data_IF_545614084663
#
_entry.id   IF_545614084663
#
_cell.length_a   1.000
_cell.length_b   1.000
_cell.length_c   1.000
_cell.angle_alpha   90.00
_cell.angle_beta   90.00
_cell.angle_gamma   90.00
#
_symmetry.space_group_name_H-M   'P 1'
#
loop_
_entity.id
_entity.type
_entity.pdbx_description
1 polymer ?
#
# COMPACT_ATOMS: atom_id res chain seq x y z
N UNK A 1 7.22 27.16 -19.82
CA UNK A 1 7.00 27.73 -18.42
C UNK A 1 6.62 26.72 -17.73
N UNK A 2 7.95 26.44 -16.81
CA UNK A 2 7.49 25.07 -15.80
C UNK A 2 7.03 25.38 -14.66
N UNK A 3 5.65 25.02 -14.65
CA UNK A 3 4.90 25.36 -13.69
C UNK A 3 5.10 24.34 -12.12
N UNK A 4 6.04 25.26 -11.42
CA UNK A 4 6.60 24.71 -10.06
C UNK A 4 5.12 24.30 -9.33
N UNK A 5 4.39 23.43 -9.14
CA UNK A 5 3.69 23.08 -8.17
C UNK A 5 3.97 23.39 -6.38
N UNK A 6 4.01 24.06 -6.03
CA UNK A 6 4.50 24.70 -4.74
C UNK A 6 3.84 23.50 -3.78
N UNK A 7 5.16 22.68 -2.97
CA UNK A 7 4.52 21.77 -1.88
C UNK A 7 3.55 21.90 -1.13
N UNK A 8 2.47 21.33 -1.43
CA UNK A 8 1.22 21.71 -0.78
C UNK A 8 1.84 21.21 0.58
N UNK A 9 2.11 21.59 1.81
CA UNK A 9 2.77 20.46 2.98
C UNK A 9 1.85 19.79 3.75
N UNK A 10 0.35 20.68 3.44
CA UNK A 10 -0.93 19.64 4.10
C UNK A 10 -0.95 18.24 3.66
N UNK A 11 -0.89 18.50 2.50
CA UNK A 11 -0.75 17.12 1.51
C UNK A 11 -0.25 16.03 1.50
N UNK A 12 0.99 16.42 2.12
CA UNK A 12 1.98 15.40 2.42
C UNK A 12 2.06 14.77 3.89
N UNK A 13 0.93 15.51 4.85
CA UNK A 13 0.35 14.60 5.91
C UNK A 13 -0.42 13.50 5.77
N UNK A 14 -1.03 13.41 4.52
CA UNK A 14 -2.40 12.60 4.29
C UNK A 14 -1.43 11.20 3.22
N UNK A 15 -0.41 11.47 3.13
CA UNK A 15 0.67 10.35 2.37
C UNK A 15 0.93 10.54 0.99
N UNK A 16 0.47 12.03 0.88
CA UNK A 16 0.36 12.56 -0.73
C UNK A 16 1.98 12.74 -1.12
N UNK A 17 2.50 12.09 -1.82
CA UNK A 17 4.51 12.47 -2.28
C UNK A 17 4.13 12.88 -3.86
N UNK A 18 4.50 14.29 -3.93
CA UNK A 18 4.49 15.42 -4.93
C UNK A 18 6.29 15.67 -5.49
N UNK A 19 6.91 14.24 -5.41
CA UNK A 19 7.87 14.04 -6.78
C UNK A 19 7.47 14.53 -8.03
N UNK A 20 9.01 15.27 -8.76
CA UNK A 20 8.51 15.20 -10.51
C UNK A 20 9.01 14.05 -10.91
N UNK A 21 7.88 13.01 -11.68
CA UNK A 21 8.01 11.97 -11.81
C UNK A 21 7.37 10.30 -10.66
N UNK A 22 6.52 11.51 -10.06
CA UNK A 22 6.00 10.78 -8.41
C UNK A 22 5.68 9.46 -8.97
N UNK A 23 5.35 8.34 -8.13
CA UNK A 23 4.73 7.70 -8.25
C UNK A 23 3.75 7.05 -9.17
N UNK A 24 2.88 7.56 -8.79
CA UNK A 24 1.06 7.90 -9.26
C UNK A 24 1.05 8.35 -10.61
N UNK A 25 2.44 9.29 -11.21
CA UNK A 25 2.50 9.35 -12.60
C UNK A 25 2.93 8.80 -13.66
N UNK A 26 3.71 7.53 -12.86
CA UNK A 26 4.12 6.94 -13.85
C UNK A 26 4.67 5.15 -13.59
N UNK A 27 3.63 5.24 -12.17
CA UNK A 27 3.33 3.38 -11.72
C UNK A 27 2.05 2.65 -12.44
N UNK A 28 1.86 2.09 -12.72
CA UNK A 28 0.23 1.21 -12.97
C UNK A 28 0.46 0.85 -11.40
N UNK A 29 -1.19 1.10 -11.14
CA UNK A 29 -1.46 0.65 -9.58
C UNK A 29 -1.44 -1.13 -9.68
N UNK A 30 -0.36 -1.32 -8.58
CA UNK A 30 0.06 -2.61 -7.73
C UNK A 30 -0.96 -3.30 -7.53
N UNK A 31 -2.05 -3.67 -7.83
CA UNK A 31 -3.61 -3.75 -6.93
C UNK A 31 -3.12 -5.34 -6.08
N UNK A 32 -2.88 -6.11 -7.50
CA UNK A 32 -2.71 -7.58 -7.08
C UNK A 32 -1.36 -7.89 -6.19
N UNK A 33 -0.18 -7.34 -5.81
CA UNK A 33 0.87 -7.19 -4.96
C UNK A 33 0.24 -6.39 -3.67
N UNK A 34 -0.63 -5.20 -3.70
CA UNK A 34 -1.05 -4.88 -2.63
C UNK A 34 -1.86 -5.83 -1.93
N UNK A 35 -3.13 -6.75 -2.89
CA UNK A 35 -4.14 -7.45 -2.27
C UNK A 35 -3.46 -8.72 -1.38
N UNK A 36 -2.40 -8.97 -2.52
CA UNK A 36 -1.25 -10.06 -1.56
C UNK A 36 -0.70 -10.44 -0.45
N UNK A 37 -0.09 -8.99 -0.17
CA UNK A 37 0.10 -8.23 1.09
C UNK A 37 -1.06 -7.74 2.40
N UNK A 38 -2.20 -7.25 1.76
CA UNK A 38 -3.23 -7.00 2.66
C UNK A 38 -3.41 -8.37 3.49
N UNK A 39 -4.03 -9.92 2.65
CA UNK A 39 -4.24 -10.86 2.45
C UNK A 39 -3.14 -11.60 3.48
N UNK A 40 -1.83 -11.22 3.53
CA UNK A 40 -0.91 -11.94 3.58
C UNK A 40 -0.97 -11.30 5.84
N UNK A 41 -0.92 -10.33 5.86
CA UNK A 41 -1.03 -9.31 7.23
C UNK A 41 -2.20 -9.29 7.89
N UNK A 42 -2.82 -10.29 8.17
CA UNK A 42 -4.70 -9.81 8.71
C UNK A 42 -4.10 -8.73 10.71
N UNK A 43 -3.29 -8.19 10.36
CA UNK A 43 -3.42 -7.16 11.42
C UNK A 43 -3.92 -5.57 11.43
N UNK A 44 -4.81 -5.19 11.30
CA UNK A 44 -5.13 -3.68 11.34
C UNK A 44 -4.23 -2.52 12.00
N UNK A 45 -3.29 -3.32 13.04
CA UNK A 45 -2.18 -2.33 13.74
C UNK A 45 -0.70 -2.76 12.93
N UNK A 46 -0.67 -3.52 12.30
CA UNK A 46 0.81 -3.60 11.17
C UNK A 46 1.04 -2.27 11.18
N UNK A 47 2.45 -2.38 11.85
CA UNK A 47 3.57 -0.63 11.72
C UNK A 47 3.84 -1.26 10.07
N UNK A 48 4.43 -0.06 9.57
CA UNK A 48 5.48 -0.16 8.23
C UNK A 48 6.74 -1.25 8.22
N UNK A 49 6.96 -1.34 8.79
CA UNK A 49 8.58 -2.47 9.35
C UNK A 49 7.71 -3.71 8.73
N UNK A 50 6.47 -4.15 9.38
CA UNK A 50 5.50 -5.42 9.36
C UNK A 50 5.47 -5.54 7.86
N UNK A 51 4.93 -4.47 7.26
CA UNK A 51 4.71 -5.10 5.36
C UNK A 51 6.14 -4.65 4.93
N UNK A 52 7.50 -4.31 5.53
CA UNK A 52 8.83 -4.17 4.34
C UNK A 52 9.01 -5.92 4.93
N UNK A 53 9.27 -6.31 6.19
CA UNK A 53 9.13 -7.39 6.37
C UNK A 53 8.97 -8.45 5.75
N UNK A 54 7.60 -8.37 5.54
CA UNK A 54 6.63 -9.52 4.83
C UNK A 54 7.29 -9.24 3.22
N UNK A 55 7.38 -8.11 2.86
CA UNK A 55 7.58 -8.52 1.37
C UNK A 55 9.16 -8.65 1.04
N UNK A 56 10.17 -8.27 1.97
CA UNK A 56 11.58 -8.73 1.49
C UNK A 56 12.44 -9.75 2.39
N UNK A 57 11.57 -10.39 3.50
CA UNK A 57 12.25 -10.66 3.95
C UNK A 57 11.51 -12.29 3.88
N UNK A 58 10.13 -11.99 4.25
CA UNK A 58 9.01 -13.59 4.12
C UNK A 58 8.73 -13.74 2.16
N UNK A 59 8.78 -12.74 1.44
CA UNK A 59 8.93 -13.18 0.18
C UNK A 59 6.99 -13.30 -0.12
N UNK A 60 6.19 -12.36 0.41
CA UNK A 60 5.05 -13.14 0.67
C UNK A 60 4.34 -12.28 -0.79
N UNK A 61 5.07 -12.02 -1.70
CA UNK A 61 4.65 -11.48 -3.24
C UNK A 61 5.64 -12.54 -3.96
N UNK A 62 6.08 -13.52 -3.60
CA UNK A 62 6.72 -14.69 -4.86
C UNK A 62 7.81 -13.95 -5.74
N UNK A 63 8.78 -13.06 -5.17
CA UNK A 63 9.46 -12.51 -6.13
C UNK A 63 10.51 -13.19 -6.08
N UNK A 64 11.07 -13.02 -7.36
CA UNK A 64 12.08 -14.07 -8.22
C UNK A 64 13.14 -13.72 -7.13
N UNK A 65 13.93 -12.94 -6.89
CA UNK A 65 15.04 -12.68 -6.56
C UNK A 65 15.11 -11.19 -5.17
N UNK A 66 15.66 -10.90 -4.39
CA UNK A 66 16.14 -9.64 -3.49
C UNK A 66 15.90 -8.68 -4.18
N UNK A 67 16.47 -8.57 -5.36
CA UNK A 67 16.54 -7.43 -6.17
C UNK A 67 14.93 -6.75 -6.88
N UNK A 68 14.36 -7.86 -7.10
CA UNK A 68 12.61 -7.53 -7.52
C UNK A 68 11.96 -7.35 -5.80
N UNK A 69 12.18 -7.86 -4.63
CA UNK A 69 11.59 -7.18 -3.49
C UNK A 69 11.75 -6.42 -3.20
N UNK A 70 13.07 -5.83 -3.46
CA UNK A 70 13.28 -4.24 -2.90
C UNK A 70 12.54 -3.29 -3.60
N UNK A 71 12.89 -3.57 -5.30
CA UNK A 71 11.92 -2.38 -5.82
C UNK A 71 10.29 -2.36 -5.65
N UNK A 72 10.08 -3.91 -5.47
CA UNK A 72 8.29 -3.91 -5.45
C UNK A 72 7.92 -3.04 -4.05
N UNK A 73 8.94 -3.38 -3.17
CA UNK A 73 8.19 -2.45 -1.93
C UNK A 73 8.50 -1.26 -2.24
N UNK A 74 9.44 -0.62 -2.71
CA UNK A 74 9.73 0.81 -2.57
C UNK A 74 8.31 1.51 -3.32
N UNK A 75 8.08 0.60 -4.53
CA UNK A 75 6.82 1.33 -5.54
C UNK A 75 5.52 0.92 -4.70
N UNK A 76 5.08 -0.27 -4.14
CA UNK A 76 3.90 -0.15 -2.56
C UNK A 76 4.38 1.09 -1.53
N UNK A 77 5.28 0.98 -1.58
CA UNK A 77 5.46 2.51 -0.40
C UNK A 77 5.48 3.63 -0.93
N UNK A 78 5.82 3.47 -2.28
CA UNK A 78 5.59 4.98 -3.03
C UNK A 78 4.05 5.24 -3.28
N UNK A 79 3.56 3.96 -3.41
CA UNK A 79 1.95 4.48 -4.23
C UNK A 79 0.99 4.01 -3.02
N UNK A 80 1.37 3.34 -2.10
CA UNK A 80 0.17 3.42 -0.74
C UNK A 80 0.62 3.84 0.66
N UNK A 81 1.75 4.47 0.60
CA UNK A 81 2.57 4.70 1.91
C UNK A 81 3.27 3.24 2.91
N UNK A 82 2.60 2.44 3.04
CA UNK A 82 2.11 1.06 3.77
C UNK A 82 2.46 1.79 5.49
N UNK A 83 1.49 2.59 5.60
CA UNK A 83 2.11 3.03 7.14
C UNK A 83 0.46 3.38 7.43
N UNK A 84 -0.06 2.90 8.76
CA UNK A 84 -0.90 3.47 9.37
C UNK A 84 -0.92 4.38 10.36
N UNK A 85 -0.01 5.47 10.25
CA UNK A 85 0.38 6.38 10.47
C UNK A 85 -0.52 7.72 9.63
N UNK A 86 -0.76 6.97 8.30
CA UNK A 86 -1.10 7.97 7.26
C UNK A 86 -2.71 7.43 6.91
N UNK A 87 -3.54 8.26 7.30
CA UNK A 87 -4.67 8.14 7.08
C UNK A 87 -5.62 7.95 5.91
N UNK A 88 -4.94 7.76 4.42
CA UNK A 88 -5.37 7.56 2.91
C UNK A 88 -4.79 5.78 3.44
N UNK A 89 -3.56 5.77 3.57
CA UNK A 89 -3.07 4.06 4.08
C UNK A 89 -4.69 3.53 4.94
N UNK A 90 -4.61 3.72 5.83
CA UNK A 90 -6.47 3.38 6.94
C UNK A 90 -7.57 3.50 6.50
N UNK A 91 -7.62 4.25 5.57
CA UNK A 91 -8.90 4.18 4.26
C UNK A 91 -8.60 2.73 3.38
N UNK A 92 -7.83 2.79 3.02
CA UNK A 92 -7.35 1.89 1.67
C UNK A 92 -7.30 0.48 2.79
N UNK A 93 -6.65 0.30 3.72
CA UNK A 93 -6.98 -0.92 4.59
C UNK A 93 -8.41 -0.80 5.03
N UNK A 94 -8.93 -0.47 5.60
CA UNK A 94 -10.82 -0.53 6.19
C UNK A 94 -11.48 -1.07 4.87
N UNK A 95 -11.40 -0.13 4.08
CA UNK A 95 -11.86 -0.54 2.19
C UNK A 95 -12.01 -1.81 2.10
N UNK A 96 -10.67 -2.41 2.05
CA UNK A 96 -10.29 -3.78 1.74
C UNK A 96 -10.89 -4.78 2.93
N UNK A 97 -10.98 -4.24 3.86
CA UNK A 97 -11.35 -5.33 4.93
C UNK A 97 -12.48 -5.31 4.78
N UNK A 98 -13.80 -4.34 4.65
CA UNK A 98 -14.90 -4.17 4.02
C UNK A 98 -15.45 -4.77 3.02
N UNK A 99 -14.52 -4.75 1.99
CA UNK A 99 -14.89 -5.49 0.46
C UNK A 99 -14.70 -6.89 1.11
N UNK A 100 -13.44 -7.58 1.55
CA UNK A 100 -13.51 -8.76 2.51
C UNK A 100 -14.52 -9.49 3.07
N UNK A 101 -15.21 -8.80 3.62
CA UNK A 101 -16.38 -9.02 4.33
C UNK A 101 -17.71 -9.09 3.74
N UNK A 102 -17.75 -8.31 2.77
CA UNK A 102 -19.22 -8.49 2.03
C UNK A 102 -19.10 -9.16 0.71
N UNK A 103 -17.84 -9.78 0.53
CA UNK A 103 -17.67 -11.06 -0.14
C UNK A 103 -18.10 -12.53 0.28
N UNK A 104 -17.89 -12.81 1.56
CA UNK A 104 -17.94 -14.13 2.08
C UNK A 104 -19.70 -13.88 2.18
N UNK A 105 -20.14 -15.16 1.76
CA UNK A 105 -21.85 -15.35 1.72
C UNK A 105 -22.14 -15.07 3.17
N UNK A 106 -22.71 -14.27 3.52
CA UNK A 106 -22.88 -14.34 4.90
C UNK A 106 -23.85 -15.92 5.06
N UNK A 107 -22.82 -16.62 6.23
CA UNK A 107 -23.26 -17.22 6.42
C UNK A 107 -24.66 -17.28 7.35
N UNK A 108 -25.76 -17.66 6.96
CA UNK A 108 -26.84 -17.10 7.21
C UNK A 108 -27.45 -18.25 8.53
N UNK A 109 -26.81 -18.48 9.67
CA UNK A 109 -27.15 -18.98 10.31
C UNK A 109 -28.73 -18.87 10.43
N UNK A 110 -29.27 -20.15 10.15
CA UNK A 110 -30.95 -20.92 11.06
C UNK A 110 -30.72 -21.29 12.40
#
# INVERSE_FOLDING_TARGET
MVVTLGKNTHLTKFGFRFNRGGTHLSHTMMLEDLSNLLGYINDPNADKKDYLKAIKADNCLGKRSGKTRELTSRHLVGLYSLDTADILFRTLQNCWTSWMTSRLPATRSW
#
